data_IF_760453717232
#
_entry.id   IF_760453717232
#
_cell.length_a   1.000
_cell.length_b   1.000
_cell.length_c   1.000
_cell.angle_alpha   90.00
_cell.angle_beta   90.00
_cell.angle_gamma   90.00
#
_symmetry.space_group_name_H-M   'P 1'
#
loop_
_entity.id
_entity.type
_entity.pdbx_description
1 polymer ?
#
# COMPACT_ATOMS: atom_id res chain seq x y z
N UNK A 1 -33.57 -12.42 58.90
CA UNK A 1 -33.86 -11.22 57.91
C UNK A 1 -31.49 -11.91 57.48
N UNK A 2 -31.56 -12.73 56.70
CA UNK A 2 -30.32 -12.88 55.83
C UNK A 2 -29.78 -11.70 54.49
N UNK A 3 -29.30 -10.87 55.21
CA UNK A 3 -28.65 -9.61 54.27
C UNK A 3 -27.76 -10.49 52.75
N UNK A 4 -28.39 -10.27 51.65
CA UNK A 4 -27.60 -10.76 50.32
C UNK A 4 -27.04 -9.37 50.37
N UNK A 5 -25.92 -9.44 50.50
CA UNK A 5 -25.02 -8.65 49.59
C UNK A 5 -24.22 -8.47 48.38
N UNK A 6 -25.59 -8.25 47.40
CA UNK A 6 -25.08 -8.49 45.76
C UNK A 6 -23.84 -7.34 45.53
N UNK A 7 -22.41 -7.70 45.53
CA UNK A 7 -21.26 -7.35 45.18
C UNK A 7 -21.38 -6.99 43.55
N UNK A 8 -21.80 -5.57 43.21
CA UNK A 8 -21.52 -4.74 41.96
C UNK A 8 -20.27 -5.07 41.59
N UNK A 9 -19.58 -5.78 40.79
CA UNK A 9 -18.32 -6.00 40.19
C UNK A 9 -18.69 -4.77 38.90
N UNK A 10 -18.36 -3.64 38.97
CA UNK A 10 -18.76 -3.21 37.71
C UNK A 10 -17.45 -3.63 36.84
N UNK A 11 -17.49 -4.04 36.27
CA UNK A 11 -16.35 -4.67 35.27
C UNK A 11 -15.92 -3.17 34.52
N UNK A 12 -15.46 -3.04 35.23
CA UNK A 12 -13.86 -2.09 34.42
C UNK A 12 -13.80 -2.17 33.08
N UNK A 13 -13.95 -1.03 32.00
CA UNK A 13 -13.45 -1.78 30.85
C UNK A 13 -12.03 -1.77 30.10
N UNK A 14 -11.94 -3.31 29.68
CA UNK A 14 -10.48 -3.53 29.51
C UNK A 14 -9.51 -2.46 29.12
N UNK A 15 -7.86 -1.78 29.66
CA UNK A 15 -7.46 -0.99 28.84
C UNK A 15 -7.16 -0.41 27.62
N UNK A 16 -7.21 0.74 27.20
CA UNK A 16 -7.10 0.52 25.49
C UNK A 16 -5.47 0.15 25.22
N UNK A 17 -5.33 0.02 24.26
CA UNK A 17 -4.11 -0.79 23.60
C UNK A 17 -3.84 0.35 22.49
N UNK A 18 -1.94 0.65 22.97
CA UNK A 18 -1.46 1.89 22.18
C UNK A 18 -1.79 0.87 20.84
N UNK A 19 -2.09 1.46 19.69
CA UNK A 19 -1.49 1.33 18.07
C UNK A 19 -0.67 2.23 17.75
N UNK A 20 1.05 1.97 17.23
CA UNK A 20 1.41 3.12 16.57
C UNK A 20 1.09 3.53 14.93
N UNK A 21 0.73 4.52 14.29
CA UNK A 21 0.26 4.52 13.06
C UNK A 21 1.78 5.38 12.46
N UNK A 22 2.22 4.15 11.77
CA UNK A 22 3.50 4.83 11.12
C UNK A 22 3.37 5.57 9.76
N UNK A 23 3.31 6.61 9.58
CA UNK A 23 2.63 7.49 7.90
C UNK A 23 3.55 8.54 8.39
N UNK A 24 3.85 8.82 7.20
CA UNK A 24 4.50 10.78 6.90
C UNK A 24 3.09 11.39 7.31
N UNK A 25 3.41 12.43 8.46
CA UNK A 25 2.07 13.21 9.12
C UNK A 25 2.01 15.00 8.76
N UNK A 26 2.79 14.71 7.96
CA UNK A 26 3.23 16.47 7.30
C UNK A 26 1.86 17.43 6.98
N UNK A 27 1.54 18.22 8.00
CA UNK A 27 0.78 19.11 7.67
C UNK A 27 0.31 20.01 6.18
N UNK A 28 1.14 19.39 5.29
CA UNK A 28 0.51 19.81 3.73
C UNK A 28 0.60 18.67 2.79
N UNK A 29 1.01 17.17 3.54
CA UNK A 29 0.88 15.94 2.53
C UNK A 29 -0.84 15.64 3.23
N UNK A 30 -1.06 15.63 1.38
CA UNK A 30 -2.57 15.17 1.24
C UNK A 30 -2.56 13.32 1.85
N UNK A 31 -1.71 12.69 1.66
CA UNK A 31 -1.50 11.56 1.84
C UNK A 31 -1.40 10.99 2.96
N UNK A 32 -0.48 11.77 3.90
CA UNK A 32 -0.16 11.13 5.11
C UNK A 32 -1.67 12.06 6.16
N UNK A 33 -2.19 12.90 6.30
CA UNK A 33 -3.68 13.45 7.05
C UNK A 33 -4.33 11.97 6.69
N UNK A 34 -4.38 11.11 5.57
CA UNK A 34 -5.60 10.56 5.35
C UNK A 34 -5.40 8.74 5.76
N UNK A 35 -3.82 8.65 6.54
CA UNK A 35 -3.92 7.59 7.13
C UNK A 35 -4.81 7.39 8.96
N UNK A 36 -4.62 8.96 9.43
CA UNK A 36 -4.83 9.24 10.64
C UNK A 36 -6.43 9.41 10.51
N UNK A 37 -6.92 10.69 9.69
CA UNK A 37 -8.48 10.69 9.19
C UNK A 37 -9.11 8.99 9.16
N UNK A 38 -8.31 8.38 8.91
CA UNK A 38 -8.76 7.01 8.51
C UNK A 38 -9.16 6.37 9.82
N UNK A 39 -7.85 6.33 10.61
CA UNK A 39 -7.95 5.67 11.98
C UNK A 39 -9.00 6.31 13.00
N UNK A 40 -9.28 7.92 12.60
CA UNK A 40 -10.03 8.43 13.28
C UNK A 40 -11.85 8.10 13.15
N UNK A 41 -12.27 7.91 11.59
CA UNK A 41 -13.15 7.45 11.65
C UNK A 41 -13.55 5.84 11.62
N UNK A 42 -12.61 5.21 11.82
CA UNK A 42 -12.41 3.94 12.31
C UNK A 42 -12.63 3.75 13.80
N UNK A 43 -12.40 4.71 14.36
CA UNK A 43 -13.19 4.67 15.55
C UNK A 43 -14.11 5.76 16.09
N UNK A 44 -14.66 6.73 15.25
CA UNK A 44 -15.87 6.70 15.52
C UNK A 44 -17.29 5.69 15.33
N UNK A 45 -16.79 4.76 13.90
CA UNK A 45 -17.56 3.69 13.83
C UNK A 45 -17.61 2.17 14.75
N UNK A 46 -16.44 2.12 15.69
CA UNK A 46 -16.28 1.54 16.62
C UNK A 46 -15.72 1.95 18.13
N UNK A 47 -16.75 2.40 18.59
CA UNK A 47 -16.47 3.48 20.05
C UNK A 47 -17.13 2.49 21.06
N UNK A 48 -16.42 1.17 20.76
CA UNK A 48 -16.17 0.15 21.84
C UNK A 48 -14.84 -0.26 21.48
N UNK A 49 -14.30 -0.19 20.36
CA UNK A 49 -12.47 -0.48 20.27
C UNK A 49 -11.80 -0.30 21.37
N UNK A 50 -10.84 -1.11 21.33
CA UNK A 50 -9.54 -1.00 22.61
C UNK A 50 -8.94 0.16 22.28
N UNK A 51 -8.97 0.19 21.05
CA UNK A 51 -7.50 0.57 20.16
C UNK A 51 -7.61 2.16 20.39
N UNK A 52 -5.94 2.53 20.60
CA UNK A 52 -5.61 4.29 20.68
C UNK A 52 -4.49 4.08 20.07
N UNK A 53 -4.87 4.99 18.81
CA UNK A 53 -3.46 4.88 17.95
C UNK A 53 -2.74 6.59 18.15
N UNK A 54 -1.35 5.80 18.26
CA UNK A 54 -0.45 7.18 18.09
C UNK A 54 0.09 7.49 16.74
N UNK A 55 0.24 8.32 16.91
CA UNK A 55 0.94 9.09 15.58
C UNK A 55 2.35 8.66 15.76
N UNK A 56 3.14 8.32 14.36
CA UNK A 56 4.33 8.37 14.52
C UNK A 56 5.04 8.82 13.10
N UNK A 57 5.74 10.08 13.31
CA UNK A 57 5.89 10.61 11.64
C UNK A 57 7.25 10.42 11.64
N UNK A 58 8.04 9.32 10.63
CA UNK A 58 8.99 9.62 10.08
C UNK A 58 9.51 10.17 8.39
N UNK A 59 8.49 10.79 8.46
CA UNK A 59 8.49 11.46 7.04
C UNK A 59 8.76 10.35 6.32
N UNK A 60 8.89 9.58 5.89
CA UNK A 60 8.93 8.36 5.22
C UNK A 60 10.60 8.48 4.91
N UNK A 61 11.70 8.73 5.85
CA UNK A 61 13.15 8.85 5.63
C UNK A 61 13.65 7.93 6.30
N UNK A 62 14.47 6.98 5.38
CA UNK A 62 14.64 5.85 6.00
C UNK A 62 15.95 5.98 7.25
N UNK A 63 16.53 7.20 7.13
CA UNK A 63 17.68 7.63 7.91
C UNK A 63 17.32 7.55 9.41
N UNK A 64 15.83 7.97 9.22
CA UNK A 64 15.39 8.48 10.49
C UNK A 64 14.24 7.33 10.77
N UNK A 65 13.99 6.75 10.03
CA UNK A 65 12.69 5.34 10.44
C UNK A 65 13.03 4.67 11.27
N UNK A 66 14.40 4.00 11.51
CA UNK A 66 14.77 3.17 12.60
C UNK A 66 14.81 3.65 13.68
N UNK A 67 15.12 4.73 14.32
CA UNK A 67 15.20 5.49 15.48
C UNK A 67 13.77 5.78 16.21
N UNK A 68 13.13 6.39 15.41
CA UNK A 68 12.17 6.69 15.76
C UNK A 68 11.06 5.39 16.32
N UNK A 69 11.35 4.51 15.14
CA UNK A 69 10.06 2.92 15.60
C UNK A 69 10.82 2.70 17.10
N UNK A 70 11.96 2.64 17.27
CA UNK A 70 13.11 2.12 18.32
C UNK A 70 12.46 3.42 19.62
N UNK A 71 12.20 4.47 19.47
CA UNK A 71 11.41 5.30 20.19
C UNK A 71 10.16 5.19 20.73
N UNK A 72 9.54 4.74 19.87
CA UNK A 72 8.01 4.14 20.13
C UNK A 72 7.51 2.82 21.14
N UNK A 73 8.32 1.60 20.26
CA UNK A 73 9.33 0.74 21.17
C UNK A 73 9.33 0.93 22.75
N UNK A 74 10.45 2.06 22.71
CA UNK A 74 10.88 2.02 24.12
C UNK A 74 9.88 2.59 24.89
N UNK A 75 8.71 3.53 24.64
CA UNK A 75 7.61 3.57 25.02
C UNK A 75 6.81 2.79 25.68
N UNK A 76 6.84 1.86 25.05
CA UNK A 76 5.92 0.64 25.32
C UNK A 76 4.65 -0.22 24.04
N UNK A 77 4.54 0.88 22.90
CA UNK A 77 3.88 0.78 21.86
C UNK A 77 4.47 -0.80 21.57
N UNK A 78 3.38 -1.84 20.98
CA UNK A 78 3.98 -2.90 21.11
C UNK A 78 2.75 -3.44 19.73
N UNK A 79 1.80 -2.73 18.98
CA UNK A 79 1.09 -2.91 18.04
C UNK A 79 1.48 -2.01 16.92
N UNK A 80 1.48 -1.97 15.66
CA UNK A 80 2.23 -0.81 14.94
C UNK A 80 1.03 -1.16 13.29
N UNK A 81 0.81 -0.29 13.09
CA UNK A 81 0.12 -0.12 11.03
C UNK A 81 0.82 0.80 10.85
N UNK A 82 1.52 0.28 9.71
CA UNK A 82 2.58 1.23 8.78
C UNK A 82 2.31 1.08 7.39
N UNK A 83 2.56 2.34 6.54
CA UNK A 83 2.31 2.79 5.19
C UNK A 83 3.61 2.71 4.85
N UNK A 84 4.77 2.30 5.47
CA UNK A 84 6.36 2.98 5.05
C UNK A 84 6.40 2.86 3.37
N UNK A 85 6.84 2.78 2.76
CA UNK A 85 8.03 2.73 1.30
C UNK A 85 8.30 1.86 1.87
N UNK A 86 8.61 0.63 0.82
CA UNK A 86 9.91 -0.48 1.04
C UNK A 86 11.48 -0.27 1.68
N UNK A 87 11.97 1.54 0.95
CA UNK A 87 13.52 1.63 1.57
C UNK A 87 13.31 1.89 3.33
N UNK A 88 12.30 2.65 3.97
CA UNK A 88 11.98 2.68 5.12
C UNK A 88 11.41 1.20 5.78
N UNK A 89 10.85 0.24 5.56
CA UNK A 89 10.68 -1.31 5.84
C UNK A 89 12.11 -1.45 6.37
N UNK A 90 12.59 -1.32 5.27
CA UNK A 90 14.43 -2.37 5.21
C UNK A 90 14.86 -1.73 6.25
N UNK A 91 15.01 -1.02 6.77
CA UNK A 91 15.64 0.19 7.92
C UNK A 91 15.08 -0.50 9.48
N UNK A 92 13.50 -0.56 9.50
CA UNK A 92 12.86 -1.25 10.73
C UNK A 92 12.79 -2.87 10.79
N UNK A 93 12.91 -3.66 9.73
CA UNK A 93 12.72 -5.36 10.04
C UNK A 93 12.97 -5.65 11.11
N UNK A 94 14.12 -5.12 11.42
CA UNK A 94 15.31 -6.15 12.62
C UNK A 94 14.09 -5.92 13.82
N UNK A 95 13.84 -4.54 14.16
CA UNK A 95 13.04 -4.33 15.23
C UNK A 95 11.82 -5.32 15.30
N UNK A 96 11.48 -5.99 14.73
CA UNK A 96 10.43 -6.55 15.13
C UNK A 96 10.82 -8.64 14.81
N UNK A 97 12.06 -8.53 14.45
CA UNK A 97 12.58 -10.03 14.37
C UNK A 97 12.20 -11.16 15.35
N UNK A 98 12.16 -10.68 16.42
CA UNK A 98 11.91 -11.29 18.18
C UNK A 98 9.94 -11.82 17.80
N UNK A 99 9.27 -11.18 17.72
CA UNK A 99 8.07 -11.10 17.66
C UNK A 99 7.69 -9.88 18.73
N UNK A 100 8.69 -9.43 19.18
CA UNK A 100 7.72 -8.57 20.76
C UNK A 100 6.90 -7.65 20.43
N UNK A 101 6.95 -7.16 19.16
CA UNK A 101 6.22 -6.06 18.75
C UNK A 101 5.03 -7.03 17.48
N UNK A 102 4.36 -6.74 17.11
CA UNK A 102 3.52 -7.05 15.62
C UNK A 102 3.10 -5.61 15.39
N UNK A 103 4.07 -5.61 13.45
CA UNK A 103 3.78 -5.03 12.93
C UNK A 103 2.57 -4.78 11.70
N UNK A 104 1.21 -4.88 11.42
CA UNK A 104 0.89 -5.03 10.10
C UNK A 104 1.22 -3.60 8.71
N UNK A 105 2.17 -4.41 8.06
CA UNK A 105 2.59 -3.43 6.88
C UNK A 105 1.48 -3.22 5.71
N UNK A 106 1.15 -2.17 5.33
CA UNK A 106 0.36 -1.58 4.35
C UNK A 106 0.44 -1.55 2.81
N UNK A 107 2.05 -1.21 2.80
CA UNK A 107 2.21 -0.66 1.34
C UNK A 107 3.83 -1.39 1.21
N UNK A 108 4.81 -1.68 2.16
CA UNK A 108 5.88 -2.04 1.71
C UNK A 108 5.62 -3.54 1.01
N UNK A 109 6.11 -3.46 -0.17
CA UNK A 109 6.29 -4.84 -0.93
C UNK A 109 7.70 -5.50 -1.51
N UNK A 110 8.83 -4.86 -0.72
CA UNK A 110 10.15 -5.41 -0.81
C UNK A 110 9.86 -6.66 -0.36
N UNK A 111 11.07 -7.65 -1.45
CA UNK A 111 10.59 -9.13 -0.97
C UNK A 111 11.48 -9.58 0.69
N UNK A 112 12.32 -8.49 0.77
CA UNK A 112 13.13 -8.52 2.27
C UNK A 112 12.24 -8.76 3.37
N UNK A 113 10.77 -8.60 3.60
CA UNK A 113 9.80 -8.86 4.30
C UNK A 113 9.34 -10.22 4.25
N UNK A 114 9.72 -10.95 2.85
CA UNK A 114 8.82 -12.06 2.10
C UNK A 114 9.42 -13.65 3.22
N UNK A 115 8.09 -14.25 3.56
CA UNK A 115 8.95 -15.38 4.54
C UNK A 115 9.04 -15.87 5.56
N UNK A 116 9.25 -14.16 6.24
CA UNK A 116 9.86 -14.86 8.02
C UNK A 116 9.05 -14.97 8.87
N UNK A 117 9.22 -15.38 9.83
CA UNK A 117 8.59 -15.92 10.87
C UNK A 117 9.02 -15.03 12.27
N UNK A 118 8.48 -13.59 11.86
CA UNK A 118 8.87 -12.27 12.71
C UNK A 118 7.48 -11.59 12.93
N UNK A 119 8.03 -10.51 13.58
CA UNK A 119 6.44 -9.59 14.04
C UNK A 119 6.23 -8.71 12.79
N UNK A 120 6.29 -9.32 12.18
CA UNK A 120 5.78 -8.47 10.72
C UNK A 120 4.89 -9.17 9.94
N UNK A 121 3.80 -8.75 9.80
CA UNK A 121 2.35 -9.31 9.14
C UNK A 121 2.50 -8.60 7.75
N UNK A 122 2.23 -9.00 6.23
CA UNK A 122 1.92 -7.76 5.46
C UNK A 122 0.15 -8.38 4.64
N UNK A 123 -0.38 -7.08 4.99
CA UNK A 123 -1.43 -7.38 4.01
C UNK A 123 -1.39 -6.66 2.42
N UNK A 124 -0.36 -6.36 1.96
CA UNK A 124 -0.02 -6.57 0.50
C UNK A 124 0.48 -7.37 0.12
N UNK A 125 0.41 -7.80 -1.23
CA UNK A 125 1.65 -8.63 -1.80
C UNK A 125 2.52 -7.80 -2.04
N UNK A 126 3.61 -9.08 -2.21
CA UNK A 126 4.90 -8.65 -2.42
C UNK A 126 5.35 -8.17 -4.34
N UNK A 127 6.16 -7.27 -4.31
CA UNK A 127 6.74 -6.82 -5.74
C UNK A 127 6.85 -8.04 -6.62
N UNK A 128 7.27 -9.24 -6.01
CA UNK A 128 7.40 -10.43 -7.10
C UNK A 128 6.36 -10.55 -7.29
N UNK A 129 5.35 -11.07 -6.79
CA UNK A 129 4.14 -11.52 -7.57
C UNK A 129 3.44 -10.48 -8.55
N UNK A 130 3.20 -8.81 -7.92
CA UNK A 130 3.07 -8.00 -8.87
C UNK A 130 3.61 -7.61 -9.62
N UNK A 131 5.08 -7.88 -9.92
CA UNK A 131 5.53 -7.45 -11.11
C UNK A 131 5.45 -8.52 -12.36
N UNK A 132 5.49 -9.93 -11.72
CA UNK A 132 4.61 -11.12 -12.84
C UNK A 132 3.44 -10.48 -13.28
N UNK A 133 2.51 -10.50 -12.46
CA UNK A 133 1.33 -10.65 -12.90
C UNK A 133 1.53 -9.51 -14.30
N UNK A 134 2.11 -8.33 -14.06
CA UNK A 134 2.07 -7.02 -15.25
C UNK A 134 3.11 -7.44 -16.17
N UNK A 135 3.74 -8.23 -15.87
CA UNK A 135 4.62 -8.88 -17.61
C UNK A 135 3.58 -9.71 -17.88
N UNK A 136 3.32 -10.36 -16.96
CA UNK A 136 2.11 -11.92 -17.61
C UNK A 136 1.12 -10.21 -18.74
N UNK A 137 0.08 -9.68 -17.97
CA UNK A 137 -0.59 -8.78 -18.70
C UNK A 137 0.03 -8.10 -19.70
N UNK A 138 1.89 -7.30 -19.87
CA UNK A 138 2.12 -6.66 -20.78
C UNK A 138 2.42 -7.55 -21.95
N UNK A 139 2.72 -8.87 -21.65
CA UNK A 139 2.91 -9.94 -22.80
C UNK A 139 1.72 -10.23 -23.54
N UNK A 140 0.45 -9.56 -23.25
CA UNK A 140 -0.73 -9.75 -23.85
C UNK A 140 -0.97 -8.90 -24.80
N UNK A 141 -0.46 -7.53 -24.48
CA UNK A 141 -0.12 -6.36 -25.30
C UNK A 141 0.06 -5.90 -26.54
N UNK A 142 0.20 -5.84 -27.87
CA UNK A 142 -0.02 -5.66 -29.20
C UNK A 142 1.91 -4.47 -28.85
N UNK A 143 2.86 -4.53 -29.60
CA UNK A 143 4.36 -4.36 -29.69
C UNK A 143 5.57 -5.10 -29.61
N UNK A 144 6.38 -4.12 -29.59
CA UNK A 144 7.83 -4.86 -30.02
C UNK A 144 9.14 -4.65 -29.17
N UNK A 145 8.76 -3.30 -29.13
CA UNK A 145 9.77 -2.13 -28.10
C UNK A 145 8.75 -1.76 -27.02
N UNK A 146 9.64 -1.82 -25.83
CA UNK A 146 8.56 -1.63 -24.74
C UNK A 146 9.88 -0.53 -23.55
N UNK A 147 9.38 0.55 -23.83
CA UNK A 147 10.12 1.46 -22.54
C UNK A 147 9.75 1.01 -21.46
N UNK A 148 10.73 0.98 -20.32
CA UNK A 148 10.48 0.75 -18.58
C UNK A 148 11.17 1.49 -18.22
N UNK A 149 10.52 2.49 -17.44
CA UNK A 149 11.16 3.35 -16.47
C UNK A 149 11.08 3.21 -15.37
N UNK A 150 12.49 2.85 -14.61
CA UNK A 150 11.92 2.22 -12.82
C UNK A 150 12.59 3.66 -11.95
N UNK A 151 11.43 3.64 -11.37
CA UNK A 151 11.85 4.96 -9.99
C UNK A 151 13.05 4.57 -9.26
N UNK A 152 14.16 5.63 -8.86
CA UNK A 152 15.05 5.32 -8.26
C UNK A 152 15.03 5.56 -6.83
N UNK A 153 13.85 5.86 -6.50
CA UNK A 153 13.41 6.78 -5.40
C UNK A 153 13.04 6.27 -3.89
N UNK A 154 12.74 4.71 -4.73
CA UNK A 154 12.26 3.44 -3.90
C UNK A 154 12.96 2.25 -4.41
N UNK A 155 14.54 2.26 -4.54
CA UNK A 155 14.93 1.21 -4.63
C UNK A 155 15.03 -0.08 -4.07
N UNK A 156 14.59 -0.45 -2.59
CA UNK A 156 14.20 -1.57 -2.27
C UNK A 156 12.76 -2.10 -2.66
N UNK A 157 11.94 -1.39 -3.41
CA UNK A 157 10.75 -2.03 -4.31
C UNK A 157 11.10 -1.89 -5.81
N UNK A 158 11.48 -1.04 -6.38
CA UNK A 158 11.70 -0.88 -7.32
C UNK A 158 12.99 -1.95 -8.23
N UNK A 159 14.02 -2.02 -7.58
CA UNK A 159 15.04 -2.97 -8.44
C UNK A 159 14.85 -4.36 -8.27
N UNK A 160 14.37 -5.12 -7.28
CA UNK A 160 13.59 -6.34 -7.54
C UNK A 160 12.50 -6.19 -7.99
N UNK A 161 11.34 -5.56 -8.35
CA UNK A 161 10.60 -5.44 -9.21
C UNK A 161 10.85 -5.35 -10.57
N UNK A 162 12.14 -4.44 -10.97
CA UNK A 162 12.72 -4.62 -12.44
C UNK A 162 12.94 -6.03 -12.32
N UNK A 163 13.82 -6.80 -11.66
CA UNK A 163 14.46 -8.16 -12.28
C UNK A 163 13.24 -9.24 -12.00
N UNK A 164 11.80 -9.08 -11.55
CA UNK A 164 11.21 -10.18 -11.86
C UNK A 164 10.16 -9.52 -12.79
N UNK A 165 10.08 -8.29 -13.18
CA UNK A 165 9.20 -7.85 -14.19
C UNK A 165 10.41 -8.85 -15.88
N UNK A 166 11.63 -8.53 -15.52
CA UNK A 166 12.49 -8.45 -16.51
C UNK A 166 12.34 -10.19 -16.98
N UNK A 167 12.75 -10.22 -15.90
CA UNK A 167 12.80 -12.11 -15.46
C UNK A 167 11.39 -12.78 -16.38
N UNK A 168 10.60 -12.05 -15.72
CA UNK A 168 9.32 -12.95 -16.83
C UNK A 168 8.80 -12.91 -18.20
N UNK A 169 9.19 -11.40 -18.36
CA UNK A 169 9.36 -10.90 -19.90
C UNK A 169 10.14 -11.83 -20.78
N UNK A 170 11.35 -11.88 -20.41
CA UNK A 170 12.66 -12.53 -20.91
C UNK A 170 12.18 -14.12 -21.43
N UNK A 171 11.46 -14.42 -20.71
CA UNK A 171 10.78 -16.07 -20.93
C UNK A 171 9.58 -15.80 -22.13
N UNK A 172 9.47 -15.10 -23.20
CA UNK A 172 8.06 -14.38 -24.15
C UNK A 172 9.62 -13.77 -25.22
N UNK A 173 9.40 -13.82 -26.43
CA UNK A 173 10.26 -13.78 -27.50
C UNK A 173 9.80 -12.92 -27.85
N UNK A 174 8.64 -12.35 -28.19
CA UNK A 174 8.69 -10.58 -28.96
C UNK A 174 8.47 -9.58 -28.51
N UNK A 175 8.83 -8.82 -27.22
CA UNK A 175 9.27 -7.66 -26.41
C UNK A 175 10.86 -7.29 -26.48
N UNK A 176 11.27 -6.28 -26.97
CA UNK A 176 12.80 -5.98 -26.78
C UNK A 176 12.62 -5.10 -25.81
N UNK A 177 13.27 -4.86 -24.74
CA UNK A 177 13.32 -4.01 -23.62
C UNK A 177 14.23 -3.05 -23.71
N UNK A 178 14.02 -1.58 -23.45
CA UNK A 178 14.44 -0.29 -23.31
C UNK A 178 14.62 -0.24 -21.90
N UNK A 179 15.05 -0.11 -20.75
CA UNK A 179 15.09 -0.27 -19.53
C UNK A 179 16.34 0.98 -19.42
N UNK A 180 15.43 2.65 -18.80
CA UNK A 180 15.87 3.49 -18.04
C UNK A 180 15.89 3.60 -16.49
N UNK A 181 17.07 3.18 -15.57
CA UNK A 181 16.39 3.85 -14.14
C UNK A 181 16.36 5.91 -14.02
N UNK A 182 15.59 6.16 -13.22
CA UNK A 182 15.87 7.55 -12.97
C UNK A 182 14.79 8.15 -11.55
N UNK A 183 15.44 9.13 -10.97
CA UNK A 183 14.36 9.65 -10.40
C UNK A 183 13.00 10.08 -11.06
N UNK A 184 12.15 9.55 -10.53
CA UNK A 184 10.92 10.56 -11.21
C UNK A 184 10.60 11.45 -10.57
N UNK A 185 10.82 11.91 -9.51
CA UNK A 185 10.83 13.51 -8.72
C UNK A 185 11.60 14.70 -10.17
N UNK A 186 12.42 13.81 -10.71
CA UNK A 186 13.98 14.91 -11.60
C UNK A 186 13.26 15.03 -12.72
N UNK A 187 12.11 14.71 -12.74
CA UNK A 187 11.56 14.17 -14.21
C UNK A 187 11.54 15.97 -14.89
N UNK A 188 12.05 15.85 -16.23
CA UNK A 188 12.42 17.07 -17.05
C UNK A 188 11.77 17.11 -18.32
N UNK A 189 10.87 17.46 -18.85
CA UNK A 189 10.21 16.96 -20.18
C UNK A 189 11.07 17.09 -21.31
N UNK A 190 12.05 18.29 -21.37
CA UNK A 190 12.83 18.14 -22.18
C UNK A 190 14.27 17.73 -22.11
N UNK A 191 14.44 17.26 -21.19
CA UNK A 191 15.49 16.43 -21.27
C UNK A 191 15.02 15.17 -21.57
N UNK A 192 14.04 14.75 -21.48
CA UNK A 192 13.38 13.11 -21.38
C UNK A 192 12.88 13.26 -22.89
N UNK A 193 12.65 14.47 -23.62
CA UNK A 193 12.17 14.39 -25.21
C UNK A 193 12.66 13.59 -25.70
N UNK A 194 13.94 13.57 -25.89
CA UNK A 194 14.57 12.46 -27.14
C UNK A 194 14.95 11.12 -26.68
N UNK A 195 14.60 10.57 -25.55
CA UNK A 195 14.02 9.40 -25.13
C UNK A 195 12.90 8.89 -25.52
N UNK A 196 11.90 9.89 -24.62
CA UNK A 196 10.53 9.56 -25.30
C UNK A 196 10.08 9.34 -26.70
N UNK A 197 10.72 10.08 -27.65
CA UNK A 197 10.32 10.15 -29.36
C UNK A 197 10.68 8.99 -29.95
N UNK A 198 11.21 7.92 -29.06
CA UNK A 198 12.09 7.02 -29.42
C UNK A 198 11.29 5.97 -30.03
N UNK A 199 10.98 5.27 -31.25
CA UNK A 199 9.85 4.34 -31.60
C UNK A 199 9.20 3.41 -30.49
N UNK A 200 9.16 3.81 -29.71
CA UNK A 200 7.90 2.24 -28.52
C UNK A 200 6.87 2.46 -28.71
N UNK A 201 6.26 0.69 -29.02
CA UNK A 201 5.36 0.38 -28.61
C UNK A 201 4.05 0.27 -27.53
N UNK A 202 5.15 0.30 -26.80
CA UNK A 202 4.18 0.85 -25.14
C UNK A 202 5.17 1.05 -23.74
N UNK A 203 4.76 1.76 -22.92
CA UNK A 203 5.30 2.51 -21.78
C UNK A 203 4.72 1.81 -20.53
N UNK A 204 5.44 1.30 -19.91
CA UNK A 204 5.92 0.30 -18.51
C UNK A 204 6.48 1.50 -17.13
N UNK A 205 5.40 2.20 -16.19
CA UNK A 205 6.22 2.86 -15.62
C UNK A 205 6.21 2.37 -13.92
N UNK A 206 7.52 1.94 -13.71
CA UNK A 206 7.68 0.98 -12.12
C UNK A 206 8.42 1.76 -11.58
N UNK A 207 6.94 2.51 -10.82
CA UNK A 207 7.13 3.89 -9.47
C UNK A 207 5.58 4.09 -8.71
N UNK A 208 5.75 4.98 -8.30
CA UNK A 208 4.47 5.23 -7.17
C UNK A 208 4.39 6.09 -6.20
N UNK A 209 5.92 6.99 -5.67
CA UNK A 209 5.93 7.58 -4.72
C UNK A 209 5.30 9.00 -5.36
N UNK A 210 5.97 9.62 -6.78
CA UNK A 210 6.12 10.65 -7.41
C UNK A 210 4.57 11.26 -8.64
N UNK A 211 3.24 10.91 -7.71
CA UNK A 211 2.44 10.75 -8.55
C UNK A 211 1.59 11.89 -9.53
N UNK A 212 2.11 13.03 -9.57
CA UNK A 212 1.90 13.88 -10.45
C UNK A 212 2.79 13.77 -11.97
N UNK A 213 4.51 13.60 -11.12
CA UNK A 213 5.11 13.43 -12.06
C UNK A 213 4.96 12.18 -12.50
N UNK A 214 4.43 11.26 -12.69
CA UNK A 214 3.90 10.01 -13.53
C UNK A 214 3.09 10.20 -14.55
N UNK A 215 2.16 10.70 -14.35
CA UNK A 215 1.17 11.49 -14.61
C UNK A 215 1.76 12.78 -16.14
N UNK A 216 2.84 13.69 -15.78
CA UNK A 216 3.41 14.09 -16.56
C UNK A 216 4.19 13.42 -17.54
N UNK A 217 4.96 12.21 -17.28
CA UNK A 217 5.72 11.24 -17.84
C UNK A 217 4.60 10.12 -19.02
N UNK A 218 3.76 10.05 -18.74
CA UNK A 218 2.71 9.50 -19.54
C UNK A 218 2.05 10.44 -20.23
N UNK A 219 1.74 12.02 -20.16
CA UNK A 219 1.41 12.64 -21.17
C UNK A 219 2.74 12.76 -22.11
N UNK A 220 4.26 13.06 -21.55
CA UNK A 220 4.93 13.36 -22.79
C UNK A 220 5.31 11.93 -23.65
N UNK A 221 4.98 10.96 -23.25
CA UNK A 221 5.31 9.41 -23.73
C UNK A 221 3.65 9.87 -24.96
N UNK A 222 2.51 9.73 -24.53
CA UNK A 222 1.43 9.74 -25.37
C UNK A 222 1.15 10.71 -26.52
N UNK A 223 2.26 11.89 -26.05
CA UNK A 223 2.59 13.16 -27.25
C UNK A 223 3.38 12.34 -28.66
N UNK A 224 4.24 11.51 -28.42
CA UNK A 224 5.02 11.21 -29.50
C UNK A 224 4.44 9.48 -29.68
N UNK A 225 3.33 8.35 -28.95
CA UNK A 225 2.76 7.32 -29.28
C UNK A 225 1.36 7.51 -29.42
N UNK A 226 0.48 8.33 -29.37
CA UNK A 226 -1.01 8.03 -28.70
C UNK A 226 -1.92 7.71 -28.66
N UNK A 227 -1.05 6.27 -29.68
CA UNK A 227 -2.40 4.88 -29.10
C UNK A 227 -1.74 3.83 -28.34
N UNK A 228 -0.27 4.28 -27.86
CA UNK A 228 0.47 3.18 -27.14
C UNK A 228 0.00 2.99 -25.66
N UNK A 229 -0.48 1.99 -25.50
CA UNK A 229 -0.60 1.91 -23.99
C UNK A 229 0.48 2.00 -22.60
N UNK A 230 0.44 2.61 -21.43
CA UNK A 230 0.79 2.87 -20.77
C UNK A 230 0.62 1.95 -19.72
N UNK A 231 1.41 1.72 -18.72
CA UNK A 231 0.94 0.27 -17.72
C UNK A 231 1.75 1.19 -16.42
N UNK A 232 0.89 1.57 -15.65
CA UNK A 232 0.82 1.46 -13.85
C UNK A 232 1.34 0.93 -13.17
N UNK A 233 1.58 1.02 -12.10
CA UNK A 233 1.51 0.16 -10.72
C UNK A 233 0.40 0.23 -9.52
N UNK A 234 -0.09 -0.28 -8.86
CA UNK A 234 -0.98 -0.32 -8.01
C UNK A 234 -0.80 0.88 -7.19
N UNK A 235 0.64 1.12 -6.76
CA UNK A 235 1.04 2.59 -5.82
C UNK A 235 0.06 3.81 -6.96
N UNK A 236 0.44 3.75 -8.32
CA UNK A 236 0.21 4.82 -8.95
C UNK A 236 -1.27 5.15 -9.07
N UNK A 237 -2.00 4.43 -8.16
CA UNK A 237 -3.78 4.53 -7.76
C UNK A 237 -4.02 6.11 -7.36
N UNK A 238 -4.18 7.19 -7.88
CA UNK A 238 -4.05 8.58 -7.32
C UNK A 238 -5.04 9.71 -8.29
N UNK A 239 -5.63 10.58 -7.29
CA UNK A 239 -6.55 11.30 -8.04
C UNK A 239 -5.24 12.61 -9.09
N UNK A 240 -3.78 12.71 -8.24
CA UNK A 240 -2.96 13.43 -9.18
C UNK A 240 -2.63 12.85 -10.35
N UNK A 241 -2.82 11.39 -10.76
CA UNK A 241 -2.82 10.91 -11.99
C UNK A 241 -3.62 11.13 -13.08
N UNK A 242 -5.04 11.61 -12.92
CA UNK A 242 -5.70 11.95 -13.34
C UNK A 242 -5.90 13.44 -13.83
N UNK A 243 -5.41 14.49 -13.14
CA UNK A 243 -5.00 15.70 -12.93
C UNK A 243 -3.78 15.82 -13.96
N UNK A 244 -2.68 15.24 -13.79
CA UNK A 244 -1.57 15.75 -14.50
C UNK A 244 -1.43 14.99 -16.21
N UNK A 245 -1.89 13.74 -16.08
CA UNK A 245 -1.53 12.70 -17.39
C UNK A 245 -2.43 13.00 -18.75
N UNK A 246 -3.54 14.29 -18.53
CA UNK A 246 -4.18 15.00 -19.88
C UNK A 246 -4.69 13.62 -20.55
N UNK A 247 -4.38 14.09 -21.70
CA UNK A 247 -5.24 12.65 -22.77
C UNK A 247 -4.83 11.49 -22.60
N UNK A 248 -3.53 11.39 -22.34
CA UNK A 248 -2.92 9.81 -21.97
C UNK A 248 -3.44 9.07 -21.19
N UNK A 249 -4.32 9.57 -20.09
CA UNK A 249 -5.47 9.14 -19.19
C UNK A 249 -6.09 7.89 -20.33
N UNK A 250 -6.62 8.07 -21.39
CA UNK A 250 -7.56 6.71 -21.57
C UNK A 250 -6.71 5.84 -22.47
N UNK A 251 -5.35 5.93 -22.51
CA UNK A 251 -4.47 5.04 -22.41
C UNK A 251 -3.47 4.14 -21.47
N UNK A 252 -3.81 4.71 -19.96
CA UNK A 252 -3.18 4.03 -19.03
C UNK A 252 -3.82 2.74 -18.46
N UNK A 253 -3.46 1.97 -18.20
CA UNK A 253 -3.51 0.64 -17.97
C UNK A 253 -3.22 0.49 -16.33
N UNK A 254 -3.80 0.99 -15.30
CA UNK A 254 -3.41 0.91 -13.79
C UNK A 254 -3.62 -1.04 -13.25
N UNK A 255 -2.38 -1.37 -12.82
CA UNK A 255 -3.06 -2.88 -11.85
C UNK A 255 -3.11 -2.31 -10.46
N UNK A 256 -4.59 -3.23 -10.23
CA UNK A 256 -4.76 -3.37 -8.85
C UNK A 256 -5.11 -4.69 -8.60
N UNK A 257 -4.48 -5.04 -7.32
CA UNK A 257 -4.69 -5.83 -6.25
C UNK A 257 -6.66 -5.64 -5.63
N UNK A 258 -7.32 -4.55 -6.07
CA UNK A 258 -8.73 -4.94 -6.14
C UNK A 258 -9.44 -4.72 -7.64
N UNK A 259 -10.80 -5.54 -7.45
CA UNK A 259 -11.38 -5.01 -8.81
C UNK A 259 -11.61 -3.27 -9.35
N UNK A 260 -12.12 -3.02 -10.45
CA UNK A 260 -12.38 -1.65 -11.00
C UNK A 260 -13.66 -1.45 -10.15
N UNK A 261 -13.71 -0.30 -9.41
CA UNK A 261 -14.68 0.34 -8.47
C UNK A 261 -16.00 0.28 -8.63
N UNK A 262 -16.18 -0.17 -10.16
CA UNK A 262 -17.80 -0.60 -10.75
C UNK A 262 -18.57 -1.88 -9.86
N UNK A 263 -17.49 -2.91 -9.62
CA UNK A 263 -17.53 -4.30 -8.91
C UNK A 263 -17.34 -4.11 -7.75
N UNK A 264 -16.72 -3.40 -7.02
CA UNK A 264 -16.55 -3.11 -5.39
C UNK A 264 -17.36 -1.91 -4.71
N UNK A 265 -18.56 -1.80 -4.67
CA UNK A 265 -19.16 -0.77 -4.05
C UNK A 265 -19.01 -0.45 -2.22
N UNK A 266 -18.43 -1.80 -1.78
CA UNK A 266 -17.74 -1.19 -0.21
C UNK A 266 -16.57 -0.20 0.00
N UNK A 267 -15.91 -0.18 -1.28
CA UNK A 267 -14.72 0.36 -1.20
C UNK A 267 -14.93 2.00 -1.22
N UNK A 268 -16.45 2.35 -2.39
CA UNK A 268 -17.17 3.58 -2.71
C UNK A 268 -17.81 3.90 -1.57
N UNK A 269 -18.32 3.11 -1.18
CA UNK A 269 -19.12 3.08 0.70
C UNK A 269 -18.14 3.86 1.83
N UNK A 270 -17.04 3.24 1.67
CA UNK A 270 -16.00 3.75 2.14
C UNK A 270 -15.59 5.30 2.24
N UNK A 271 -14.97 5.22 1.11
CA UNK A 271 -14.18 6.68 0.19
C UNK A 271 -15.80 7.96 0.13
N UNK A 272 -16.83 7.38 0.19
CA UNK A 272 -17.70 8.47 0.54
C UNK A 272 -18.70 8.64 1.89
N UNK A 273 -18.14 7.43 2.57
CA UNK A 273 -18.38 7.85 4.11
C UNK A 273 -17.23 8.82 4.73
N UNK A 274 -15.99 8.31 4.09
CA UNK A 274 -14.30 9.29 4.74
C UNK A 274 -14.70 10.73 4.06
N UNK A 275 -15.61 10.96 2.53
CA UNK A 275 -15.23 12.28 2.48
C UNK A 275 -15.89 12.75 2.57
N UNK A 276 -17.65 12.41 2.98
CA UNK A 276 -18.77 13.15 3.95
C UNK A 276 -18.09 13.58 5.30
N UNK A 277 -17.21 12.89 5.51
CA UNK A 277 -16.39 13.43 7.87
C UNK A 277 -15.37 14.00 7.11
N UNK A 278 -14.71 14.41 6.10
CA UNK A 278 -13.63 15.20 6.23
C UNK A 278 -13.46 16.03 5.11
N UNK A 279 -14.36 15.76 3.76
CA UNK A 279 -14.50 16.69 3.14
C UNK A 279 -13.54 17.07 1.85
N UNK A 280 -12.46 15.81 1.87
CA UNK A 280 -11.79 15.52 0.06
C UNK A 280 -11.79 13.64 0.39
N UNK A 281 -11.38 12.95 -0.82
CA UNK A 281 -11.52 12.07 -1.07
C UNK A 281 -9.95 11.52 -0.38
N UNK A 282 -9.42 9.99 0.38
CA UNK A 282 -8.64 9.53 0.96
C UNK A 282 -7.91 8.95 -0.54
N UNK A 283 -6.71 8.72 -0.05
CA UNK A 283 -5.60 8.43 -0.63
C UNK A 283 -6.32 6.33 -0.46
N UNK A 284 -5.91 5.87 -1.76
CA UNK A 284 -6.51 4.30 -2.03
C UNK A 284 -5.36 3.84 -0.80
N UNK A 285 -4.14 3.75 -0.30
CA UNK A 285 -4.14 3.20 0.87
C UNK A 285 -4.23 2.77 2.46
N UNK A 286 -5.30 4.13 2.54
CA UNK A 286 -6.47 4.24 3.45
C UNK A 286 -7.26 3.10 3.80
N UNK A 287 -7.25 1.59 2.50
CA UNK A 287 -7.97 0.66 2.37
C UNK A 287 -7.42 -0.15 2.53
N UNK A 288 -6.41 -0.76 3.31
CA UNK A 288 -5.36 -1.66 3.92
C UNK A 288 -5.38 -1.01 5.00
N UNK A 289 -5.24 0.00 5.47
CA UNK A 289 -4.99 0.76 7.25
C UNK A 289 -6.46 0.37 8.01
N UNK A 290 -7.59 0.71 7.05
CA UNK A 290 -9.23 0.36 7.38
C UNK A 290 -8.85 -1.36 8.04
N UNK A 291 -8.74 -2.18 7.24
CA UNK A 291 -8.27 -3.69 7.28
C UNK A 291 -7.30 -3.93 7.73
N UNK A 292 -6.62 -2.98 8.47
CA UNK A 292 -5.14 -3.56 9.06
C UNK A 292 -5.93 -3.11 10.73
N UNK A 293 -6.12 -2.02 11.18
CA UNK A 293 -7.11 -1.85 12.24
C UNK A 293 -8.50 -3.00 12.81
N UNK A 294 -9.45 -3.41 11.54
CA UNK A 294 -10.04 -4.35 11.73
C UNK A 294 -9.40 -5.68 12.05
N UNK A 295 -8.46 -6.00 11.78
CA UNK A 295 -7.22 -6.95 12.05
C UNK A 295 -7.10 -7.37 13.33
N UNK A 296 -6.46 -5.61 14.22
CA UNK A 296 -6.27 -5.60 15.37
C UNK A 296 -7.69 -5.43 16.04
N UNK A 297 -8.62 -5.26 15.80
CA UNK A 297 -10.07 -4.86 16.73
C UNK A 297 -10.77 -6.45 16.72
N UNK A 298 -10.72 -7.08 15.86
CA UNK A 298 -10.78 -8.39 16.27
C UNK A 298 -10.20 -9.27 16.94
N UNK A 299 -8.76 -9.34 16.78
CA UNK A 299 -7.99 -9.92 17.56
C UNK A 299 -8.15 -9.36 19.35
N UNK A 300 -8.44 -8.38 19.51
CA UNK A 300 -8.52 -7.27 20.89
C UNK A 300 -9.74 -7.82 21.18
N UNK A 301 -10.63 -7.78 20.30
CA UNK A 301 -12.28 -8.28 20.82
C UNK A 301 -12.46 -9.91 21.34
N UNK A 302 -11.49 -10.51 20.95
CA UNK A 302 -11.37 -11.60 21.37
C UNK A 302 -10.35 -11.45 23.07
N UNK A 303 -9.80 -10.69 22.97
CA UNK A 303 -9.24 -10.98 24.67
C UNK A 303 -7.61 -11.45 24.15
N UNK A 304 -7.07 -11.03 22.98
CA UNK A 304 -5.51 -11.67 22.17
C UNK A 304 -5.21 -9.75 22.45
N UNK A 305 -3.87 -9.99 23.40
CA UNK A 305 -4.02 -8.26 23.90
C UNK A 305 -2.52 -8.03 23.93
N UNK A 306 -1.61 -9.49 23.32
CA UNK A 306 0.32 -9.27 23.00
C UNK A 306 0.33 -9.69 21.37
N UNK A 307 1.43 -9.47 21.08
CA UNK A 307 1.66 -9.19 19.85
C UNK A 307 2.23 -10.88 19.04
N UNK A 308 2.39 -11.76 20.45
CA UNK A 308 2.34 -13.11 20.62
C UNK A 308 0.93 -13.95 19.93
N UNK A 309 0.39 -13.46 20.51
CA UNK A 309 -1.29 -13.96 20.93
C UNK A 309 -1.94 -13.78 19.51
N UNK A 310 -1.88 -12.14 19.09
CA UNK A 310 -2.64 -11.33 18.43
C UNK A 310 -1.95 -12.07 16.79
N UNK A 311 -1.13 -12.47 16.93
CA UNK A 311 -0.52 -13.03 15.76
C UNK A 311 -0.50 -14.31 15.50
N UNK A 312 -0.59 -15.38 16.68
CA UNK A 312 -0.70 -16.38 16.53
C UNK A 312 -2.63 -16.81 16.10
N UNK A 313 -3.23 -15.47 16.59
CA UNK A 313 -4.39 -15.89 16.27
C UNK A 313 -5.30 -15.26 14.86
N UNK A 314 -4.14 -14.55 14.67
CA UNK A 314 -4.30 -14.25 12.79
C UNK A 314 -3.70 -15.14 11.87
N UNK A 315 -3.07 -16.13 12.31
CA UNK A 315 -1.94 -17.05 11.62
C UNK A 315 -2.58 -18.14 11.23
N UNK A 316 -3.30 -18.51 12.80
CA UNK A 316 -4.24 -19.95 13.00
C UNK A 316 -5.69 -19.89 12.46
N UNK A 317 -5.91 -18.70 11.93
CA UNK A 317 -7.60 -18.54 11.38
C UNK A 317 -7.27 -18.25 10.01
N UNK A 318 -7.62 -19.38 9.20
CA UNK A 318 -7.46 -19.37 7.62
C UNK A 318 -8.01 -18.41 7.23
N UNK A 319 -9.08 -17.38 7.06
CA UNK A 319 -9.97 -16.05 6.93
C UNK A 319 -10.14 -15.17 7.23
N UNK A 320 -10.00 -14.04 7.51
CA UNK A 320 -10.42 -12.84 8.25
C UNK A 320 -11.05 -12.08 7.24
N UNK A 321 -12.01 -11.86 7.72
CA UNK A 321 -13.78 -10.84 6.88
C UNK A 321 -13.36 -9.11 7.69
N UNK A 322 -12.61 -8.61 6.84
CA UNK A 322 -12.84 -7.10 6.41
C UNK A 322 -14.19 -6.34 6.20
N UNK A 323 -14.64 -5.39 6.07
CA UNK A 323 -15.55 -4.23 6.09
C UNK A 323 -15.30 -4.43 4.25
N UNK A 324 -13.72 -3.89 3.82
CA UNK A 324 -13.37 -3.97 2.41
C UNK A 324 -12.90 -4.91 1.89
N UNK A 325 -12.94 -6.47 2.31
CA UNK A 325 -12.42 -7.94 1.52
C UNK A 325 -12.29 -8.65 2.42
N UNK A 326 -11.63 -10.13 2.15
CA UNK A 326 -10.89 -10.99 2.58
C UNK A 326 -9.51 -10.73 2.79
N UNK A 327 -8.96 -11.11 3.88
CA UNK A 327 -7.47 -11.12 4.42
C UNK A 327 -7.11 -12.85 4.32
N UNK A 328 -6.37 -13.32 3.68
CA UNK A 328 -6.20 -15.04 4.57
C UNK A 328 -4.44 -15.07 4.68
N UNK A 329 -3.75 -14.84 5.43
CA UNK A 329 -2.07 -15.02 5.92
C UNK A 329 -1.86 -16.39 5.18
N UNK A 330 -0.89 -16.31 4.83
CA UNK A 330 0.31 -17.40 4.77
C UNK A 330 1.29 -18.07 6.38
N UNK A 331 1.83 -18.80 6.63
CA UNK A 331 2.13 -19.49 7.94
C UNK A 331 2.87 -18.54 8.18
N UNK A 332 3.56 -17.37 7.32
CA UNK A 332 4.69 -16.59 7.65
C UNK A 332 4.05 -15.15 8.24
N UNK A 333 2.50 -14.87 7.46
CA UNK A 333 2.15 -13.58 7.79
C UNK A 333 1.89 -12.62 6.19
N UNK A 334 2.44 -13.24 5.13
CA UNK A 334 2.25 -13.16 3.98
C UNK A 334 0.88 -13.44 3.19
N UNK A 335 0.41 -12.16 2.28
CA UNK A 335 -0.76 -12.84 1.28
C UNK A 335 -0.66 -13.04 0.16
N UNK A 336 -1.51 -13.57 -1.23
CA UNK A 336 -1.30 -14.19 -2.60
C UNK A 336 -2.82 -13.44 -2.21
N UNK A 337 -2.79 -12.43 -3.71
CA UNK A 337 -4.16 -11.66 -4.15
C UNK A 337 -4.07 -12.04 -5.82
N UNK A 338 -5.24 -12.07 -6.61
CA UNK A 338 -4.92 -11.74 -7.87
C UNK A 338 -5.08 -10.01 -7.92
N UNK A 339 -4.36 -9.93 -9.58
CA UNK A 339 -3.99 -8.47 -10.16
C UNK A 339 -5.54 -8.41 -11.05
N UNK A 340 -5.84 -7.02 -11.29
CA UNK A 340 -6.55 -6.72 -11.99
C UNK A 340 -6.00 -5.45 -12.70
N UNK A 341 -6.68 -5.40 -13.83
CA UNK A 341 -6.04 -4.48 -14.72
C UNK A 341 -6.95 -3.38 -15.28
N UNK A 342 -7.14 -2.12 -14.68
CA UNK A 342 -8.18 -1.53 -14.75
C UNK A 342 -8.20 -0.29 -16.30
N UNK A 343 -8.56 -0.32 -17.22
CA UNK A 343 -8.41 0.59 -18.01
C UNK A 343 -9.39 1.80 -17.85
N UNK A 344 -10.87 2.18 -17.35
CA UNK A 344 -11.03 3.52 -17.24
C UNK A 344 -10.91 4.01 -16.00
N UNK A 345 -10.03 4.55 -16.21
CA UNK A 345 -9.11 5.45 -15.03
C UNK A 345 -9.92 6.54 -14.73
N UNK A 346 -10.58 6.94 -15.68
CA UNK A 346 -11.38 8.53 -15.46
C UNK A 346 -12.67 7.87 -14.68
N UNK A 347 -12.86 7.09 -14.62
CA UNK A 347 -14.03 6.40 -13.62
C UNK A 347 -12.90 5.62 -12.41
N UNK A 348 -12.41 5.39 -12.49
CA UNK A 348 -11.30 4.92 -11.24
C UNK A 348 -10.99 6.10 -10.51
N UNK A 349 -10.36 7.18 -10.87
CA UNK A 349 -9.76 7.68 -10.29
C UNK A 349 -10.21 9.41 -9.75
N UNK A 350 -11.69 9.62 -10.34
CA UNK A 350 -12.70 9.92 -9.95
C UNK A 350 -12.85 11.04 -8.17
#
# INVERSE_FOLDING_TARGET
MIGGGFTWWQLRPAPPIQVGMIAWIASGAVIGSSEIHESDLFLEEHPHSRIRVIPIDDEWQPEQTAAIVQAALAQGIRFFVSTHPSNCAVESVHLFADAQALLISTASTTPVLTGRDDGILRIVPDVIQEQRAIADYVNTLPGKRLLVLQDTGNLAYSAPGFAAFAAKLSTVNHWQLDHHAMLMSAFNPEQERQLMAQPFDALYILGGSFQSDIGNIAQLFHHFHPDAPIVLTPWARSPAILETAGDAIDHIILASTYPPREVNTEIDHYFNRFAARFGYKPHAMTIEVRQALELLDQAFALGYDTPEAVKRYLLGTPTHHTSLGIISFDRFGDVTRPYYFIRDLRNELK
#
